data_IF_653028105467
#
_entry.id   IF_653028105467
#
_cell.length_a   1.000
_cell.length_b   1.000
_cell.length_c   1.000
_cell.angle_alpha   90.00
_cell.angle_beta   90.00
_cell.angle_gamma   90.00
#
_symmetry.space_group_name_H-M   'P 1'
#
loop_
_entity.id
_entity.type
_entity.pdbx_description
1 polymer ?
#
# COMPACT_ATOMS: atom_id res chain seq x y z
N UNK A 1 6.68 -4.82 5.70
CA UNK A 1 8.05 -4.94 5.06
C UNK A 1 7.87 -3.89 4.08
N UNK A 2 8.22 -2.49 4.96
CA UNK A 2 8.42 -1.01 4.10
C UNK A 2 7.62 -1.53 2.63
N UNK A 3 6.51 -1.86 2.99
CA UNK A 3 6.10 -2.43 1.42
C UNK A 3 5.49 -0.94 0.65
N UNK A 4 5.56 -1.04 -0.29
CA UNK A 4 5.03 -0.11 -1.82
C UNK A 4 3.52 -0.19 -1.48
N UNK A 5 2.93 0.52 -2.51
CA UNK A 5 1.58 0.88 -1.78
C UNK A 5 0.98 -0.59 -2.47
N UNK A 6 1.19 -1.49 -3.59
CA UNK A 6 0.66 -2.64 -4.02
C UNK A 6 0.93 -3.62 -2.91
N UNK A 7 1.94 -3.70 -2.03
CA UNK A 7 2.39 -4.66 -1.01
C UNK A 7 1.53 -4.22 0.30
N UNK A 8 0.92 -2.85 0.52
CA UNK A 8 0.65 -2.27 1.90
C UNK A 8 -0.60 -2.62 1.36
N UNK A 9 -1.50 -2.66 0.12
CA UNK A 9 -2.80 -2.82 0.08
C UNK A 9 -3.13 -4.33 0.78
N UNK A 10 -2.04 -5.28 -0.15
CA UNK A 10 -2.44 -6.22 0.71
C UNK A 10 -2.07 -6.93 1.77
N UNK A 11 -1.30 -6.02 2.65
CA UNK A 11 -1.60 -5.96 3.85
C UNK A 11 -2.91 -5.41 5.33
N UNK A 12 -3.22 -4.32 4.34
CA UNK A 12 -4.50 -3.54 4.86
C UNK A 12 -5.51 -4.64 4.29
N UNK A 13 -5.93 -5.24 3.61
CA UNK A 13 -7.08 -6.44 3.10
C UNK A 13 -6.84 -7.37 4.57
N UNK A 14 -5.42 -7.83 4.66
CA UNK A 14 -5.23 -8.79 5.54
C UNK A 14 -6.11 -8.25 7.13
N UNK A 15 -4.72 -7.39 7.31
CA UNK A 15 -5.54 -6.15 8.86
C UNK A 15 -7.14 -6.20 9.33
N UNK A 16 -7.71 -6.53 7.77
CA UNK A 16 -9.29 -5.64 7.94
C UNK A 16 -9.86 -7.19 8.27
N UNK A 17 -9.06 -8.62 8.29
CA UNK A 17 -9.74 -9.58 8.87
C UNK A 17 -10.53 -9.61 9.88
N UNK A 18 -11.67 -10.35 10.65
CA UNK A 18 -12.45 -10.00 11.77
C UNK A 18 -11.38 -10.97 13.18
N UNK A 19 -10.59 -11.53 12.73
CA UNK A 19 -9.65 -12.05 13.57
C UNK A 19 -8.47 -11.34 13.79
N UNK A 20 -7.86 -10.41 12.98
CA UNK A 20 -7.10 -9.20 13.48
C UNK A 20 -7.65 -8.47 14.28
N UNK A 21 -6.78 -8.66 15.56
CA UNK A 21 -7.72 -8.03 17.08
C UNK A 21 -6.42 -6.82 17.25
N UNK A 22 -5.50 -6.88 16.70
CA UNK A 22 -3.94 -6.06 17.26
C UNK A 22 -3.46 -5.33 16.23
N UNK A 23 -3.10 -4.27 16.40
CA UNK A 23 -2.73 -3.34 15.23
C UNK A 23 -1.13 -3.95 14.60
N UNK A 24 -1.47 -3.71 13.06
CA UNK A 24 -0.72 -4.20 12.41
C UNK A 24 0.81 -3.27 12.10
N UNK A 25 1.71 -3.38 11.65
CA UNK A 25 2.71 -2.76 11.58
C UNK A 25 2.31 -2.35 9.73
N UNK A 26 1.60 -1.82 10.01
CA UNK A 26 1.21 -1.06 8.54
C UNK A 26 1.15 0.67 8.87
N UNK A 27 1.89 1.28 8.06
CA UNK A 27 1.84 2.95 8.55
C UNK A 27 0.95 3.62 7.12
N UNK A 28 0.91 5.22 7.35
CA UNK A 28 1.00 6.19 5.65
C UNK A 28 2.17 5.81 5.06
N UNK A 29 2.02 6.05 3.57
CA UNK A 29 2.77 6.35 2.97
C UNK A 29 3.87 6.86 2.93
N UNK A 30 3.85 8.17 3.36
CA UNK A 30 4.46 9.15 3.66
C UNK A 30 5.42 9.02 4.95
N UNK A 31 5.03 8.37 5.38
CA UNK A 31 5.89 7.61 6.71
C UNK A 31 7.67 7.06 5.95
N UNK A 32 7.37 6.52 4.73
CA UNK A 32 8.36 5.85 4.21
C UNK A 32 9.03 6.08 2.95
N UNK A 33 8.49 7.02 2.50
CA UNK A 33 8.52 7.00 1.00
C UNK A 33 7.82 8.34 0.42
N UNK A 34 8.40 9.32 -0.16
CA UNK A 34 8.55 10.58 -1.05
C UNK A 34 7.40 10.51 -1.59
N UNK A 35 7.56 9.41 -3.22
CA UNK A 35 6.90 8.91 -4.16
C UNK A 35 6.93 7.14 -4.04
N UNK A 36 5.62 6.93 -4.09
CA UNK A 36 5.43 5.46 -4.24
C UNK A 36 4.81 5.20 -5.52
N UNK A 37 4.55 4.05 -5.90
CA UNK A 37 4.03 3.40 -7.05
C UNK A 37 2.86 3.52 -7.25
N UNK A 38 1.81 3.58 -5.97
CA UNK A 38 0.33 3.54 -6.09
C UNK A 38 0.20 4.90 -6.03
N UNK A 39 -1.19 5.60 -5.56
CA UNK A 39 -1.65 6.67 -4.88
C UNK A 39 -1.28 6.59 -3.23
N UNK A 40 -0.75 7.43 -2.45
CA UNK A 40 -0.54 7.33 -0.96
C UNK A 40 -1.80 6.57 -0.28
N UNK A 41 -1.27 5.99 0.61
CA UNK A 41 -2.19 5.91 2.08
C UNK A 41 -2.12 6.88 3.25
N UNK A 42 -3.01 7.34 3.46
CA UNK A 42 -2.96 8.32 4.29
C UNK A 42 -3.44 8.04 5.90
N UNK A 43 -3.14 8.18 6.85
CA UNK A 43 -3.93 7.84 8.51
C UNK A 43 -4.67 9.14 8.67
N UNK A 44 -5.75 8.88 8.76
CA UNK A 44 -7.27 9.30 9.18
C UNK A 44 -6.61 8.90 11.21
N UNK A 45 -7.72 10.21 12.01
CA UNK A 45 -7.54 10.10 13.09
C UNK A 45 -6.44 10.47 13.80
N UNK A 46 -5.95 11.45 13.18
CA UNK A 46 -4.48 12.08 14.07
C UNK A 46 -4.38 12.48 15.69
N UNK A 47 -5.50 12.85 15.91
CA UNK A 47 -5.91 12.96 17.09
C UNK A 47 -5.94 12.05 18.31
N UNK A 48 -5.79 10.72 17.60
CA UNK A 48 -5.96 9.50 18.38
C UNK A 48 -6.63 8.51 17.59
N UNK A 49 -5.72 7.18 17.75
CA UNK A 49 -6.76 6.21 17.09
C UNK A 49 -6.07 5.80 15.70
N UNK A 50 -5.19 6.10 15.01
CA UNK A 50 -4.91 6.15 13.65
C UNK A 50 -5.17 5.08 12.67
N UNK A 51 -6.13 5.46 11.73
CA UNK A 51 -6.76 4.38 10.62
C UNK A 51 -6.32 4.74 9.18
N UNK A 52 -6.40 3.76 8.32
CA UNK A 52 -5.96 3.75 7.43
C UNK A 52 -7.19 3.01 6.69
N UNK A 53 -7.94 3.61 5.45
CA UNK A 53 -9.17 3.15 4.75
C UNK A 53 -8.77 1.89 3.89
N UNK A 54 -9.32 0.84 4.02
CA UNK A 54 -9.08 -0.42 3.32
C UNK A 54 -9.77 -0.25 2.00
N UNK A 55 -9.14 -0.57 1.22
CA UNK A 55 -9.59 -0.33 -0.32
C UNK A 55 -10.72 -1.73 -0.62
N UNK A 56 -11.49 -0.95 -1.18
CA UNK A 56 -13.13 -1.52 -1.79
C UNK A 56 -12.69 -2.06 -3.26
N UNK A 57 -12.07 -1.67 -4.71
CA UNK A 57 -11.82 -2.09 -5.58
C UNK A 57 -11.83 -3.47 -5.55
N UNK A 58 -11.88 -4.21 -6.83
CA UNK A 58 -11.50 -5.07 -7.74
C UNK A 58 -10.02 -5.58 -7.28
N UNK A 59 -9.77 -6.94 -6.70
CA UNK A 59 -8.41 -6.68 -6.75
C UNK A 59 -7.59 -6.51 -5.13
N UNK A 60 -6.18 -5.63 -5.40
CA UNK A 60 -6.13 -4.91 -4.00
C UNK A 60 -7.02 -3.70 -3.89
N UNK A 61 -7.48 -3.27 -4.72
CA UNK A 61 -8.37 -1.95 -4.65
C UNK A 61 -7.46 -0.69 -5.47
N UNK A 62 -6.19 -1.05 -5.67
CA UNK A 62 -5.09 0.04 -5.80
C UNK A 62 -4.80 -0.46 -7.54
N UNK A 63 -4.71 0.77 -8.04
CA UNK A 63 -3.83 1.01 -9.58
C UNK A 63 -2.64 1.60 -9.72
N UNK A 64 -1.65 1.10 -10.54
CA UNK A 64 -0.02 1.54 -10.15
C UNK A 64 0.14 2.72 -11.22
N UNK A 65 0.67 3.60 -10.73
CA UNK A 65 1.05 5.10 -11.33
C UNK A 65 2.22 4.50 -12.57
N UNK A 66 1.93 4.55 -13.90
CA UNK A 66 2.85 4.00 -14.75
C UNK A 66 3.91 5.03 -14.83
N UNK A 67 3.81 6.50 -14.16
CA UNK A 67 4.90 6.72 -14.51
C UNK A 67 5.74 6.71 -13.29
N UNK A 68 5.38 7.19 -12.29
CA UNK A 68 6.29 6.63 -11.03
C UNK A 68 6.73 4.97 -11.20
N UNK A 69 6.27 4.34 -11.78
CA UNK A 69 6.82 2.66 -12.06
C UNK A 69 7.99 2.42 -12.95
N UNK A 70 7.99 3.64 -13.78
CA UNK A 70 8.51 3.61 -15.05
C UNK A 70 9.77 4.62 -14.27
N UNK A 71 10.03 5.66 -13.44
CA UNK A 71 11.09 6.42 -13.12
C UNK A 71 11.47 5.67 -12.16
N UNK A 72 11.30 4.75 -10.86
CA UNK A 72 11.52 3.86 -9.93
C UNK A 72 12.13 2.25 -10.74
N UNK A 73 11.63 2.27 -11.72
CA UNK A 73 12.08 0.88 -12.49
C UNK A 73 13.63 0.86 -13.09
N UNK A 74 14.78 -0.03 -11.94
CA UNK A 74 16.20 0.16 -12.10
C UNK A 74 16.28 -1.26 -13.31
N UNK A 75 15.43 -2.17 -13.16
CA UNK A 75 15.94 -3.70 -14.52
C UNK A 75 14.40 -4.35 -14.64
N UNK A 76 14.06 -4.57 -16.16
CA UNK A 76 12.37 -5.21 -16.30
C UNK A 76 13.39 -6.51 -17.33
N UNK A 77 12.38 -7.21 -17.00
CA UNK A 77 12.85 -8.33 -18.44
C UNK A 77 11.50 -8.90 -18.48
N UNK A 78 11.24 -8.95 -19.47
CA UNK A 78 10.05 -10.29 -20.47
C UNK A 78 9.84 -11.67 -20.60
N UNK A 79 9.88 -12.76 -19.27
CA UNK A 79 10.02 -13.65 -19.61
C UNK A 79 8.67 -14.59 -20.49
N UNK A 80 9.24 -15.57 -21.57
CA UNK A 80 8.25 -16.09 -22.28
C UNK A 80 8.29 -17.76 -22.09
N UNK A 81 7.43 -18.39 -22.05
CA UNK A 81 7.43 -19.64 -22.31
C UNK A 81 7.95 -20.16 -23.63
#
# INVERSE_FOLDING_TARGET
MLDCGIGRAANIALAAHPGASLTGDIAATGRFFTEDVCAPFELSGLSGGGTITVPTGPGLGVSIDAAALSKLTLRSAIMRR
#
